data_IF_807557655789
#
_entry.id   IF_807557655789
#
_cell.length_a   1.000
_cell.length_b   1.000
_cell.length_c   1.000
_cell.angle_alpha   90.00
_cell.angle_beta   90.00
_cell.angle_gamma   90.00
#
_symmetry.space_group_name_H-M   'P 1'
#
loop_
_entity.id
_entity.type
_entity.pdbx_description
1 polymer ?
#
# COMPACT_ATOMS: atom_id res chain seq x y z
N UNK A 1 0.99 -2.52 -1.15
CA UNK A 1 1.71 -2.45 0.06
C UNK A 1 1.81 -1.01 -0.15
N UNK A 2 2.50 -0.03 -1.05
CA UNK A 2 2.90 0.95 -1.05
C UNK A 2 1.62 2.15 -1.65
N UNK A 3 0.87 1.32 -2.45
CA UNK A 3 -0.22 1.91 -3.14
C UNK A 3 -1.30 2.52 -2.28
N UNK A 4 -1.25 1.45 -1.43
CA UNK A 4 -2.72 1.08 -0.30
C UNK A 4 -1.98 1.83 1.30
N UNK A 5 -0.97 3.29 1.01
CA UNK A 5 -0.50 3.92 2.14
C UNK A 5 0.46 2.83 3.26
N UNK A 6 1.42 1.94 2.43
CA UNK A 6 2.49 1.91 2.81
C UNK A 6 2.10 0.50 3.96
N UNK A 7 1.66 -0.29 3.95
CA UNK A 7 0.57 -1.41 4.73
C UNK A 7 1.98 -1.81 4.79
N UNK A 8 1.59 -3.26 6.13
CA UNK A 8 2.45 -3.61 7.08
C UNK A 8 2.48 -4.99 5.96
N UNK A 9 4.07 -5.73 5.75
CA UNK A 9 4.33 -7.04 5.45
C UNK A 9 2.81 -7.77 6.02
N UNK A 10 2.60 -7.99 7.21
CA UNK A 10 1.44 -8.99 7.80
C UNK A 10 -0.23 -8.63 6.92
N UNK A 11 -0.09 -7.37 7.22
CA UNK A 11 -1.61 -6.88 6.50
C UNK A 11 -1.54 -7.04 5.21
N UNK A 12 -0.89 -7.20 4.60
CA UNK A 12 -0.73 -7.83 3.23
C UNK A 12 -0.76 -9.08 2.99
N UNK A 13 -0.05 -10.38 3.70
CA UNK A 13 -0.11 -10.91 3.51
C UNK A 13 -1.18 -11.82 4.10
N UNK A 14 -2.03 -11.16 5.13
CA UNK A 14 -3.09 -11.39 5.20
C UNK A 14 -4.72 -10.80 4.57
N UNK A 15 -4.21 -10.22 3.44
CA UNK A 15 -5.40 -9.70 2.77
C UNK A 15 -6.34 -10.69 2.20
N UNK A 16 -7.57 -10.42 2.49
CA UNK A 16 -8.41 -11.58 1.97
C UNK A 16 -9.69 -10.99 0.82
N UNK A 17 -9.81 -11.87 0.02
CA UNK A 17 -10.47 -11.01 -0.94
C UNK A 17 -12.09 -10.35 -0.38
N UNK A 18 -12.34 -10.90 0.45
CA UNK A 18 -13.84 -10.27 1.85
C UNK A 18 -13.71 -8.95 1.97
N UNK A 19 -12.55 -8.65 1.76
CA UNK A 19 -11.91 -7.44 2.56
C UNK A 19 -11.94 -5.85 1.15
N UNK A 20 -12.23 -6.84 0.24
CA UNK A 20 -12.44 -5.60 -1.13
C UNK A 20 -13.45 -5.57 -1.46
N UNK A 21 -14.22 -4.49 -1.70
CA UNK A 21 -15.33 -3.65 -2.22
C UNK A 21 -15.10 -2.70 -3.50
N UNK A 22 -16.03 -3.06 -4.88
CA UNK A 22 -15.92 -1.79 -5.54
C UNK A 22 -16.42 -0.98 -5.64
N UNK A 23 -15.62 0.31 -5.72
CA UNK A 23 -16.03 1.42 -5.59
C UNK A 23 -15.79 2.46 -7.15
N UNK A 24 -16.73 3.25 -6.93
CA UNK A 24 -17.21 4.20 -8.13
C UNK A 24 -15.77 4.60 -8.68
N UNK A 25 -15.44 4.18 -10.33
CA UNK A 25 -14.14 4.59 -11.07
C UNK A 25 -14.08 6.61 -10.49
N UNK A 26 -13.05 6.91 -10.44
CA UNK A 26 -12.66 8.31 -10.31
C UNK A 26 -12.17 8.36 -11.71
N UNK A 27 -12.96 9.55 -12.31
CA UNK A 27 -13.33 10.59 -13.38
C UNK A 27 -12.00 11.17 -13.58
N UNK A 28 -11.33 10.82 -14.65
CA UNK A 28 -10.23 12.19 -14.89
C UNK A 28 -10.51 13.35 -15.73
N UNK A 29 -10.16 14.45 -15.82
CA UNK A 29 -10.28 15.54 -16.69
C UNK A 29 -9.69 15.03 -18.23
N UNK A 30 -8.56 14.50 -18.22
CA UNK A 30 -8.22 14.60 -19.28
C UNK A 30 -7.71 12.72 -19.76
N UNK A 31 -8.19 11.98 -19.69
CA UNK A 31 -8.14 10.52 -19.62
C UNK A 31 -9.44 9.68 -19.28
N UNK A 32 -9.43 8.40 -19.31
CA UNK A 32 -10.45 6.95 -18.82
C UNK A 32 -10.57 7.50 -17.16
N UNK A 33 -11.32 6.71 -16.67
CA UNK A 33 -11.54 7.00 -15.51
C UNK A 33 -10.92 5.88 -14.84
N UNK A 34 -10.13 6.57 -13.57
CA UNK A 34 -9.35 5.56 -12.83
C UNK A 34 -10.38 4.25 -12.39
N UNK A 35 -9.76 2.73 -12.86
CA UNK A 35 -10.59 2.20 -11.22
C UNK A 35 -10.33 1.96 -9.74
N UNK A 36 -11.20 1.79 -8.89
CA UNK A 36 -11.01 2.37 -7.58
C UNK A 36 -11.35 0.83 -7.02
N UNK A 37 -10.84 0.46 -5.80
CA UNK A 37 -10.86 -0.19 -4.59
C UNK A 37 -11.25 0.38 -3.30
N UNK A 38 -12.34 -0.69 -2.45
CA UNK A 38 -11.95 -0.22 -0.58
C UNK A 38 -10.97 -1.36 -0.32
N UNK A 39 -10.18 -1.00 0.31
CA UNK A 39 -9.96 -2.23 1.23
C UNK A 39 -10.29 -2.27 2.66
N UNK A 40 -10.97 -2.69 3.16
CA UNK A 40 -11.67 -3.01 4.21
C UNK A 40 -10.33 -3.01 5.69
N UNK A 41 -10.34 -2.55 6.57
CA UNK A 41 -9.32 -2.99 7.54
C UNK A 41 -9.92 -3.32 8.64
N UNK A 42 -9.86 -4.83 9.20
CA UNK A 42 -10.56 -5.65 9.91
C UNK A 42 -9.83 -4.95 11.65
N UNK A 43 -11.02 -5.23 12.27
CA UNK A 43 -10.59 -4.49 13.87
C UNK A 43 -9.14 -4.70 13.95
N UNK A 44 -8.37 -3.75 14.56
CA UNK A 44 -6.97 -3.85 14.83
C UNK A 44 -7.45 -4.17 16.43
N UNK A 45 -6.31 -4.84 16.99
CA UNK A 45 -5.90 -4.42 18.64
C UNK A 45 -5.89 -3.35 19.62
N UNK A 46 -6.08 -2.21 18.63
CA UNK A 46 -6.27 -0.90 19.04
C UNK A 46 -7.22 -0.48 18.51
N UNK A 47 -8.50 -0.54 17.63
CA UNK A 47 -9.21 -0.01 17.05
C UNK A 47 -10.46 -1.08 18.23
N UNK A 48 -11.15 0.73 19.04
CA UNK A 48 -12.92 -0.14 19.28
C UNK A 48 -13.87 0.22 18.44
N UNK A 49 -14.69 -0.81 18.07
CA UNK A 49 -16.47 -0.51 17.07
C UNK A 49 -16.14 0.81 15.82
N UNK A 50 -17.06 0.74 15.42
CA UNK A 50 -18.05 1.22 14.46
C UNK A 50 -17.66 2.51 13.43
N UNK A 51 -16.03 2.41 13.18
CA UNK A 51 -15.60 3.21 11.91
C UNK A 51 -15.15 2.19 11.22
N UNK A 52 -15.99 2.18 9.83
CA UNK A 52 -15.58 1.54 8.86
C UNK A 52 -14.31 2.09 7.98
N UNK A 53 -13.31 1.32 8.59
CA UNK A 53 -11.95 1.71 8.46
C UNK A 53 -11.44 1.33 7.09
N UNK A 54 -11.72 1.85 5.71
CA UNK A 54 -10.98 1.85 4.73
C UNK A 54 -9.79 2.36 3.90
N UNK A 55 -9.14 1.80 3.68
CA UNK A 55 -8.04 2.58 2.54
C UNK A 55 -8.25 2.28 0.92
N UNK A 56 -8.07 3.50 0.09
CA UNK A 56 -8.15 2.94 -1.39
C UNK A 56 -7.29 2.48 -1.97
N UNK A 57 -7.60 2.24 -3.16
CA UNK A 57 -6.46 1.96 -4.27
C UNK A 57 -7.28 1.91 -5.50
N UNK A 58 -6.28 2.69 -6.46
CA UNK A 58 -6.93 3.57 -7.65
C UNK A 58 -5.57 3.22 -8.58
N UNK A 59 -5.78 2.99 -9.65
CA UNK A 59 -5.44 3.14 -11.16
C UNK A 59 -4.86 2.09 -11.05
N UNK A 60 -3.54 1.18 -11.79
CA UNK A 60 -2.79 0.88 -11.56
C UNK A 60 -2.11 -0.42 -11.22
N UNK A 61 -2.57 -0.30 -9.58
CA UNK A 61 -2.53 -1.35 -8.72
C UNK A 61 -3.70 -1.71 -8.24
N UNK A 62 -4.88 -1.43 -8.87
CA UNK A 62 -6.58 -2.36 -9.42
C UNK A 62 -6.08 -2.83 -10.26
N UNK A 63 -5.41 -2.44 -11.59
CA UNK A 63 -5.65 -3.36 -12.62
C UNK A 63 -4.49 -4.42 -12.27
N UNK A 64 -3.63 -4.41 -11.65
CA UNK A 64 -2.51 -5.31 -11.23
C UNK A 64 -3.26 -6.63 -10.31
N UNK A 65 -3.59 -5.76 -9.42
CA UNK A 65 -4.64 -6.60 -8.28
C UNK A 65 -5.55 -7.46 -9.37
N UNK A 66 -6.62 -7.17 -9.86
CA UNK A 66 -7.29 -7.54 -10.95
C UNK A 66 -7.03 -8.71 -11.98
N UNK A 67 -5.55 -8.25 -12.60
CA UNK A 67 -4.83 -9.19 -12.99
C UNK A 67 -4.28 -10.45 -12.62
N UNK A 68 -4.05 -10.48 -11.08
CA UNK A 68 -3.53 -11.23 -10.51
C UNK A 68 -4.24 -12.31 -9.70
N UNK A 69 -5.67 -11.67 -9.43
CA UNK A 69 -7.01 -12.40 -8.86
C UNK A 69 -7.42 -13.26 -9.88
N UNK A 70 -7.27 -12.52 -11.63
CA UNK A 70 -7.88 -13.74 -12.64
C UNK A 70 -6.66 -14.96 -12.79
N UNK A 71 -5.58 -14.45 -13.03
CA UNK A 71 -3.92 -15.48 -12.98
C UNK A 71 -4.11 -16.72 -12.09
N UNK A 72 -4.31 -16.34 -10.86
CA UNK A 72 -4.46 -16.84 -9.90
C UNK A 72 -5.92 -17.73 -9.76
N UNK A 73 -7.06 -17.48 -10.08
CA UNK A 73 -8.07 -18.10 -10.02
C UNK A 73 -8.80 -18.40 -8.72
N UNK A 74 -8.76 -16.99 -7.73
CA UNK A 74 -9.37 -16.36 -6.85
C UNK A 74 -10.14 -15.54 -6.69
N UNK A 75 -11.57 -16.91 -5.94
CA UNK A 75 -12.65 -15.95 -5.73
C UNK A 75 -13.16 -15.78 -4.45
N UNK A 76 -12.52 -16.34 -3.74
CA UNK A 76 -12.51 -16.63 -2.10
C UNK A 76 -10.71 -16.43 -1.31
N UNK A 77 -10.95 -15.81 -0.27
CA UNK A 77 -9.97 -16.29 0.71
C UNK A 77 -8.89 -15.25 0.39
N UNK A 78 -7.32 -15.71 0.99
CA UNK A 78 -6.33 -15.13 0.54
C UNK A 78 -6.09 -14.52 -0.66
N UNK A 79 -5.60 -13.09 -0.74
CA UNK A 79 -5.75 -12.86 -2.34
C UNK A 79 -4.18 -13.21 -2.44
N UNK A 80 -3.01 -12.90 -1.50
CA UNK A 80 -1.78 -13.08 -1.47
C UNK A 80 -1.72 -14.87 -1.18
N UNK A 81 -1.70 -15.66 -2.20
CA UNK A 81 -1.42 -17.30 -1.49
C UNK A 81 0.48 -17.23 -1.96
N UNK A 82 0.75 -18.36 -1.17
CA UNK A 82 1.83 -19.16 -1.33
C UNK A 82 1.72 -20.02 -2.60
N UNK A 83 3.25 -19.52 -3.55
CA UNK A 83 3.68 -20.74 -4.78
C UNK A 83 4.88 -21.68 -4.33
N UNK A 84 4.37 -22.52 -4.62
CA UNK A 84 5.10 -23.67 -4.40
C UNK A 84 6.36 -23.57 -6.06
N UNK A 85 7.48 -24.73 -5.49
CA UNK A 85 8.48 -24.63 -6.86
C UNK A 85 8.21 -24.72 -7.78
N UNK A 86 6.94 -25.29 -8.16
CA UNK A 86 6.67 -25.54 -9.59
C UNK A 86 5.42 -24.72 -10.42
N UNK A 87 5.32 -23.59 -9.14
CA UNK A 87 4.50 -22.86 -9.57
C UNK A 87 3.09 -22.95 -9.43
N UNK A 88 3.37 -23.98 -9.09
CA UNK A 88 1.62 -24.34 -8.23
C UNK A 88 0.77 -23.18 -6.91
N UNK A 89 0.01 -22.31 -7.19
CA UNK A 89 -0.86 -21.65 -5.98
C UNK A 89 -1.42 -22.58 -5.00
N UNK A 90 -1.04 -22.15 -4.13
CA UNK A 90 -1.50 -22.93 -2.44
C UNK A 90 -2.89 -21.59 -2.23
N UNK A 91 -3.56 -23.05 -1.81
CA UNK A 91 -4.68 -22.39 -1.19
C UNK A 91 -4.23 -21.79 0.74
N UNK A 92 -3.47 -21.26 0.76
CA UNK A 92 -2.68 -20.89 2.19
C UNK A 92 -2.31 -19.49 1.33
N UNK A 93 -2.37 -18.66 2.83
CA UNK A 93 -1.66 -17.55 2.51
C UNK A 93 -0.37 -17.65 2.24
N UNK A 94 0.06 -16.14 1.43
CA UNK A 94 1.60 -16.01 1.16
C UNK A 94 2.14 -15.76 3.11
N UNK A 95 3.40 -16.61 3.18
CA UNK A 95 4.28 -16.34 4.03
C UNK A 95 4.30 -14.30 4.53
N UNK A 96 4.64 -13.72 5.27
CA UNK A 96 4.85 -12.49 5.74
C UNK A 96 6.00 -11.83 5.24
N UNK A 97 7.26 -13.07 5.18
CA UNK A 97 8.54 -12.52 5.23
C UNK A 97 8.86 -12.90 3.56
N UNK A 98 8.14 -13.90 3.02
CA UNK A 98 8.29 -14.05 1.62
C UNK A 98 7.99 -12.51 0.52
N UNK A 99 7.30 -11.42 1.39
CA UNK A 99 6.93 -10.46 0.91
C UNK A 99 8.35 -9.42 0.57
N UNK A 100 9.23 -9.65 1.72
CA UNK A 100 10.30 -8.86 1.43
C UNK A 100 11.46 -9.69 0.20
N UNK A 101 11.70 -10.88 0.32
CA UNK A 101 11.88 -11.65 -0.69
C UNK A 101 11.75 -10.97 -2.23
N UNK A 102 10.49 -11.09 -2.44
CA UNK A 102 9.58 -11.02 -3.56
C UNK A 102 10.10 -9.25 -3.80
N UNK A 103 10.50 -8.83 -3.11
CA UNK A 103 10.71 -7.05 -3.12
C UNK A 103 11.81 -6.86 -3.57
N UNK A 104 12.64 -7.72 -2.93
CA UNK A 104 14.16 -7.52 -3.15
C UNK A 104 14.51 -8.31 -4.53
N UNK A 105 13.74 -9.71 -4.86
CA UNK A 105 13.89 -10.32 -6.14
C UNK A 105 13.65 -9.53 -6.87
N UNK A 106 12.84 -8.37 -7.18
CA UNK A 106 11.82 -7.30 -8.22
C UNK A 106 12.86 -6.45 -8.53
N UNK A 107 13.34 -5.68 -7.14
CA UNK A 107 14.12 -4.10 -7.10
C UNK A 107 15.32 -5.04 -8.02
N UNK A 108 16.16 -6.09 -7.84
CA UNK A 108 17.31 -6.97 -8.58
C UNK A 108 17.09 -6.64 -10.20
N UNK A 109 15.83 -7.44 -10.24
CA UNK A 109 15.40 -7.54 -11.67
C UNK A 109 15.29 -5.86 -12.28
N UNK A 110 15.18 -5.18 -11.92
CA UNK A 110 14.88 -3.68 -12.36
C UNK A 110 15.62 -3.06 -12.17
N UNK A 111 17.29 -3.56 -12.21
CA UNK A 111 18.54 -2.98 -12.26
C UNK A 111 18.81 -2.40 -10.70
N UNK A 112 17.98 -2.31 -9.71
CA UNK A 112 18.57 -1.54 -8.35
C UNK A 112 18.87 -2.41 -7.27
N UNK A 113 19.57 -1.72 -6.10
CA UNK A 113 20.63 -2.39 -5.45
C UNK A 113 19.62 -3.20 -4.14
N UNK A 114 19.29 -4.24 -3.90
CA UNK A 114 18.37 -5.27 -2.86
C UNK A 114 18.43 -4.72 -1.84
N UNK A 115 19.42 -4.22 -1.31
CA UNK A 115 19.95 -4.26 -0.14
C UNK A 115 19.11 -3.00 0.59
N UNK A 116 18.64 -2.44 -0.44
CA UNK A 116 18.26 -0.61 -0.27
C UNK A 116 16.71 -0.86 -0.21
N UNK A 117 16.49 -1.91 -0.37
CA UNK A 117 14.82 -1.95 -0.35
C UNK A 117 14.18 -3.19 0.83
N UNK A 118 13.55 -3.16 1.58
CA UNK A 118 12.79 -3.21 2.37
C UNK A 118 11.13 -3.61 2.57
N UNK A 119 10.51 -4.68 2.58
CA UNK A 119 9.06 -4.28 3.05
C UNK A 119 8.62 -3.30 4.17
N UNK A 120 9.76 -3.47 5.26
CA UNK A 120 9.65 -1.94 6.15
C UNK A 120 9.63 -0.82 5.63
N UNK A 121 10.42 -0.60 4.85
CA UNK A 121 10.59 0.60 3.76
C UNK A 121 10.05 1.44 3.07
N UNK A 122 8.83 0.18 2.72
CA UNK A 122 8.01 0.60 1.90
C UNK A 122 6.60 1.55 2.89
N UNK A 123 6.92 1.09 4.14
CA UNK A 123 5.81 2.29 4.65
C UNK A 123 6.18 3.17 5.34
N UNK A 124 7.73 3.73 5.52
CA UNK A 124 8.29 5.30 5.81
C UNK A 124 8.58 5.60 4.55
N UNK A 125 8.87 5.16 3.09
CA UNK A 125 8.68 5.44 2.04
C UNK A 125 7.85 6.04 1.58
N UNK A 126 6.62 5.44 1.84
CA UNK A 126 5.02 6.29 1.33
C UNK A 126 5.05 7.40 2.05
N UNK A 127 5.40 7.82 3.25
CA UNK A 127 5.34 9.20 3.74
C UNK A 127 6.09 9.79 3.54
N UNK A 128 7.49 9.46 3.39
CA UNK A 128 8.84 10.48 2.41
C UNK A 128 8.14 10.56 1.04
N UNK A 129 7.45 9.93 0.33
CA UNK A 129 6.87 10.27 -1.15
C UNK A 129 5.76 11.04 -1.00
N UNK A 130 4.74 11.47 -0.29
CA UNK A 130 3.66 11.80 0.25
C UNK A 130 4.23 13.43 0.16
N UNK A 131 5.14 13.40 1.12
CA UNK A 131 5.87 15.11 1.15
C UNK A 131 6.68 15.06 0.22
N UNK A 132 7.71 14.93 -0.50
CA UNK A 132 7.77 14.98 -1.73
C UNK A 132 7.06 15.29 -2.94
N UNK A 133 5.80 14.78 -2.85
CA UNK A 133 5.06 15.27 -4.04
C UNK A 133 3.85 16.47 -2.71
N UNK A 134 4.25 17.37 -1.96
CA UNK A 134 3.51 18.07 -1.70
C UNK A 134 2.12 17.47 -0.84
N UNK A 135 1.89 16.46 -1.00
CA UNK A 135 0.55 15.73 -0.17
C UNK A 135 0.25 16.26 0.94
N UNK A 136 -0.85 16.84 1.42
CA UNK A 136 -0.90 17.30 3.06
C UNK A 136 -0.78 15.89 4.29
N UNK A 137 -0.15 16.42 5.15
CA UNK A 137 0.63 15.37 6.12
C UNK A 137 -1.24 14.56 6.73
N UNK A 138 -2.39 15.24 7.04
CA UNK A 138 -3.81 14.51 6.95
C UNK A 138 -4.46 13.48 5.89
N UNK A 139 -3.97 14.13 4.78
CA UNK A 139 -4.55 13.33 3.89
C UNK A 139 -3.58 11.86 3.55
N UNK A 140 -2.16 12.23 3.66
CA UNK A 140 -1.26 11.18 4.17
C UNK A 140 -1.31 10.18 5.03
N UNK A 141 -1.72 10.57 6.14
CA UNK A 141 -1.84 10.04 7.68
C UNK A 141 -3.64 9.26 7.15
N UNK A 142 -4.56 9.47 6.41
CA UNK A 142 -5.96 8.84 6.33
C UNK A 142 -5.55 7.74 5.43
N UNK A 143 -5.18 7.85 4.77
CA UNK A 143 -4.48 7.00 3.50
C UNK A 143 -3.18 6.02 4.28
N UNK A 144 -2.20 6.07 5.14
CA UNK A 144 -1.27 5.49 5.55
C UNK A 144 -1.80 5.05 6.80
N UNK A 145 -3.25 5.51 8.16
CA UNK A 145 -3.07 5.18 9.05
C UNK A 145 -2.92 5.28 9.92
N UNK A 146 -1.46 6.26 9.88
CA UNK A 146 -0.55 6.39 10.98
C UNK A 146 -1.71 7.28 12.32
N UNK A 147 -1.14 6.75 13.40
CA UNK A 147 -1.83 7.82 14.36
C UNK A 147 -1.50 8.57 14.83
N UNK A 148 0.35 8.35 14.87
CA UNK A 148 1.13 9.29 15.62
C UNK A 148 1.47 10.84 14.55
N UNK A 149 0.75 11.03 14.65
CA UNK A 149 1.25 12.65 13.96
C UNK A 149 3.02 13.33 14.12
N UNK A 150 3.21 13.33 15.11
CA UNK A 150 5.05 13.68 15.55
C UNK A 150 5.36 12.51 14.74
N UNK A 151 5.12 11.01 14.69
CA UNK A 151 6.07 9.92 14.01
C UNK A 151 5.75 10.60 12.35
N UNK A 152 4.77 10.78 12.11
CA UNK A 152 4.24 10.90 10.60
C UNK A 152 4.90 11.98 10.28
N UNK A 153 5.03 13.11 10.66
CA UNK A 153 5.67 14.48 10.64
C UNK A 153 7.22 14.62 10.31
N UNK A 154 7.92 13.49 11.10
CA UNK A 154 9.31 13.39 11.04
C UNK A 154 10.00 13.22 9.85
N UNK A 155 8.91 12.38 8.43
CA UNK A 155 9.32 12.11 7.13
C UNK A 155 8.82 13.52 6.65
N UNK A 156 8.07 14.07 6.99
CA UNK A 156 7.76 14.99 6.13
C UNK A 156 9.06 16.56 6.11
N UNK A 157 9.26 16.41 7.30
CA UNK A 157 10.29 17.54 8.37
C UNK A 157 11.95 17.03 7.39
N UNK A 158 12.10 15.86 7.26
CA UNK A 158 13.25 15.30 6.26
C UNK A 158 13.18 16.19 4.95
N UNK A 159 12.15 15.64 4.16
CA UNK A 159 11.99 15.92 3.04
C UNK A 159 11.96 17.55 2.70
N UNK A 160 11.27 18.39 2.92
CA UNK A 160 10.94 19.69 2.88
C UNK A 160 11.64 20.84 3.47
N UNK A 161 12.37 20.42 4.48
CA UNK A 161 12.98 21.38 5.99
C UNK A 161 13.66 22.62 5.12
N UNK A 162 14.54 22.24 4.39
CA UNK A 162 15.07 23.61 3.28
C UNK A 162 14.79 24.40 2.16
N UNK A 163 13.91 23.40 1.43
CA UNK A 163 13.23 23.56 0.38
C UNK A 163 11.76 24.17 0.17
N UNK A 164 11.04 24.07 1.24
CA UNK A 164 9.38 24.00 1.87
C UNK A 164 9.00 25.67 1.62
N UNK A 165 8.03 25.68 1.34
CA UNK A 165 7.27 27.28 1.29
C UNK A 165 7.20 28.12 3.00
N UNK A 166 7.61 26.97 3.96
CA UNK A 166 7.86 27.70 5.11
C UNK A 166 8.84 28.54 5.15
N UNK A 167 10.18 27.95 4.44
CA UNK A 167 11.46 28.69 4.42
C UNK A 167 11.52 29.96 3.68
N UNK A 168 10.25 30.68 3.32
CA UNK A 168 10.13 31.79 2.32
C UNK A 168 8.96 32.76 2.77
N UNK A 169 8.75 32.38 4.17
CA UNK A 169 7.32 33.53 4.44
C UNK A 169 8.32 34.79 4.89
N UNK A 170 7.72 36.17 4.64
CA UNK A 170 8.39 37.28 4.44
C UNK A 170 6.99 37.65 5.73
#
# INVERSE_FOLDING_TARGET
AFASGGRRRSEIAGLRLEQLSAEPPIEMPDGPPLPSLAIHLGPTKTTSGEQDDAVYLTGRPVDALNAWLAAAKIDKGSVFRAIGRWGTVSRRALDPQSVNAILKQRAAMAGLEPGAFSAHGLRSGYLTEAANRGIPLPEAMEQSRHRSVQQASSYYNNATRRSGRAARLL
#
